data_IF_346358110688
#
_entry.id   IF_346358110688
#
_cell.length_a   1.000
_cell.length_b   1.000
_cell.length_c   1.000
_cell.angle_alpha   90.00
_cell.angle_beta   90.00
_cell.angle_gamma   90.00
#
_symmetry.space_group_name_H-M   'P 1'
#
loop_
_entity.id
_entity.type
_entity.pdbx_description
1 polymer ?
#
# COMPACT_ATOMS: atom_id res chain seq x y z
N UNK A 1 23.23 -22.51 -8.42
CA UNK A 1 22.93 -21.67 -8.74
C UNK A 1 22.68 -20.92 -7.31
N UNK A 2 23.05 -19.62 -7.29
CA UNK A 2 22.93 -18.61 -6.52
C UNK A 2 21.62 -18.19 -6.75
N UNK A 3 20.71 -18.45 -5.47
CA UNK A 3 19.26 -17.95 -5.68
C UNK A 3 19.23 -16.15 -5.05
N UNK A 4 19.12 -15.61 -6.46
CA UNK A 4 19.03 -13.96 -6.57
C UNK A 4 18.07 -13.23 -5.74
N UNK A 5 18.41 -12.69 -4.68
CA UNK A 5 17.25 -11.85 -4.01
C UNK A 5 16.84 -10.67 -4.67
N UNK A 6 15.85 -10.63 -4.66
CA UNK A 6 14.98 -9.28 -5.47
C UNK A 6 15.28 -7.83 -5.01
N UNK A 7 15.32 -6.86 -5.30
CA UNK A 7 15.22 -5.55 -4.89
C UNK A 7 13.99 -4.92 -4.76
N UNK A 8 13.36 -4.95 -3.26
CA UNK A 8 12.45 -4.26 -3.34
C UNK A 8 11.88 -3.03 -3.45
N UNK A 9 11.06 -2.13 -3.62
CA UNK A 9 10.57 -0.97 -3.16
C UNK A 9 8.98 -1.32 -2.57
N UNK A 10 9.32 -0.97 -1.60
CA UNK A 10 7.90 -0.80 -0.78
C UNK A 10 7.93 1.03 -0.13
N UNK A 11 6.28 1.49 -1.24
CA UNK A 11 5.94 2.56 -1.19
C UNK A 11 5.09 2.76 0.06
N UNK A 12 4.82 3.79 0.18
CA UNK A 12 3.49 4.01 1.33
C UNK A 12 3.51 5.53 0.96
N UNK A 13 2.27 6.35 1.09
CA UNK A 13 1.93 7.74 1.12
C UNK A 13 1.63 8.55 2.78
N UNK A 14 3.08 9.06 3.27
CA UNK A 14 2.46 9.69 4.21
C UNK A 14 1.44 10.66 4.54
N UNK A 15 0.53 10.30 5.71
CA UNK A 15 -0.35 11.36 5.75
C UNK A 15 0.11 11.69 7.39
N UNK A 16 -0.28 13.10 7.12
CA UNK A 16 0.24 14.37 8.43
C UNK A 16 -1.82 14.26 9.13
N UNK A 17 -2.03 13.41 9.92
CA UNK A 17 -3.00 13.20 10.69
C UNK A 17 -2.91 14.18 11.69
N UNK A 18 -4.00 15.07 11.82
CA UNK A 18 -4.65 15.82 12.76
C UNK A 18 -4.84 14.71 14.26
N UNK A 19 -5.52 13.32 13.89
CA UNK A 19 -5.50 12.75 15.38
C UNK A 19 -4.69 11.88 15.86
N UNK A 20 -4.57 12.52 16.67
CA UNK A 20 -2.94 12.01 17.61
C UNK A 20 -3.24 10.28 17.78
N UNK A 21 -4.06 9.37 18.04
CA UNK A 21 -4.27 8.47 17.76
C UNK A 21 -3.45 7.21 16.49
N UNK A 22 -4.21 8.33 15.09
CA UNK A 22 -4.21 7.63 13.76
C UNK A 22 -2.46 7.83 14.02
N UNK A 23 -2.22 9.51 14.32
CA UNK A 23 -0.51 9.89 13.86
C UNK A 23 0.25 8.48 14.85
N UNK A 24 0.02 8.05 16.33
CA UNK A 24 0.70 7.71 16.58
C UNK A 24 0.65 5.72 16.05
N UNK A 25 -0.56 5.17 15.54
CA UNK A 25 -0.61 4.13 14.54
C UNK A 25 0.29 4.22 13.69
N UNK A 26 0.35 5.40 12.31
CA UNK A 26 1.28 5.26 11.39
C UNK A 26 2.28 5.09 11.74
N UNK A 27 2.95 6.09 13.13
CA UNK A 27 4.44 5.89 13.64
C UNK A 27 4.78 4.81 14.04
N UNK A 28 3.89 4.28 14.89
CA UNK A 28 4.37 2.37 14.95
C UNK A 28 4.17 1.68 14.05
N UNK A 29 3.58 1.94 13.01
CA UNK A 29 3.90 1.05 11.74
C UNK A 29 4.89 1.37 10.67
N UNK A 30 5.56 2.47 10.85
CA UNK A 30 6.75 3.02 10.37
C UNK A 30 7.69 2.49 11.18
N UNK A 31 7.81 2.08 12.41
CA UNK A 31 8.84 1.55 12.93
C UNK A 31 8.78 0.40 12.65
N UNK A 32 7.86 -0.32 13.14
CA UNK A 32 7.20 -1.96 12.45
C UNK A 32 8.44 -2.26 10.79
N UNK A 33 7.86 -1.12 9.87
CA UNK A 33 8.56 -1.42 8.87
C UNK A 33 10.39 -1.48 8.45
N UNK A 34 10.46 -0.11 9.05
CA UNK A 34 12.30 -0.65 9.07
C UNK A 34 12.52 -1.31 10.22
N UNK A 35 11.90 -1.71 11.08
CA UNK A 35 12.89 -2.89 12.34
C UNK A 35 12.53 -4.30 10.91
N UNK A 36 11.47 -4.43 10.41
CA UNK A 36 11.58 -5.37 9.96
C UNK A 36 11.83 -5.95 8.20
N UNK A 37 11.82 -4.93 8.16
CA UNK A 37 12.88 -4.77 6.23
C UNK A 37 13.92 -4.91 6.12
N UNK A 38 14.32 -6.32 5.45
CA UNK A 38 15.74 -6.73 4.98
C UNK A 38 16.27 -5.73 3.88
N UNK A 39 17.80 -5.92 4.26
CA UNK A 39 18.74 -4.74 3.28
C UNK A 39 18.30 -4.69 1.94
N UNK A 40 17.33 -5.43 1.06
CA UNK A 40 17.24 -5.22 -0.23
C UNK A 40 16.06 -4.78 -0.23
N UNK A 41 15.21 -4.00 0.55
CA UNK A 41 14.01 -3.56 0.55
C UNK A 41 14.60 -2.07 0.92
N UNK A 42 14.16 -1.25 -0.08
CA UNK A 42 13.85 0.35 -0.12
C UNK A 42 12.78 0.65 0.29
N UNK A 43 12.87 1.44 1.68
CA UNK A 43 11.12 1.92 2.06
C UNK A 43 11.10 3.47 1.70
N UNK A 44 10.04 3.92 0.77
CA UNK A 44 10.30 5.20 0.46
C UNK A 44 8.43 5.66 0.71
N UNK A 45 8.61 6.81 0.66
CA UNK A 45 7.60 7.53 0.70
C UNK A 45 6.85 8.86 -0.49
N UNK A 46 5.83 8.69 -0.90
CA UNK A 46 5.76 9.88 -1.84
C UNK A 46 4.83 10.60 -1.68
N UNK A 47 5.26 12.04 -1.80
CA UNK A 47 4.31 12.79 -1.00
C UNK A 47 4.18 14.44 -1.84
N UNK A 48 3.01 14.99 -1.79
CA UNK A 48 3.11 16.57 -2.42
C UNK A 48 4.11 17.76 -2.02
N UNK A 49 4.60 18.28 -2.74
CA UNK A 49 5.45 19.12 -2.73
C UNK A 49 5.44 20.04 -1.08
N UNK A 50 4.04 20.43 -1.01
CA UNK A 50 4.20 21.11 0.77
C UNK A 50 4.07 20.62 1.64
N UNK A 51 3.71 19.03 1.30
CA UNK A 51 3.56 18.03 2.40
C UNK A 51 4.57 18.48 3.80
N UNK A 52 4.18 18.32 5.01
CA UNK A 52 5.61 18.06 6.08
C UNK A 52 5.53 17.05 6.03
N UNK A 53 6.52 15.85 5.75
CA UNK A 53 6.42 14.96 5.90
C UNK A 53 7.65 14.32 7.16
N UNK A 54 7.41 14.02 7.98
CA UNK A 54 7.93 13.19 9.45
C UNK A 54 7.89 11.94 9.24
N UNK A 55 8.78 11.27 8.88
CA UNK A 55 9.16 9.18 8.69
C UNK A 55 10.16 9.00 9.46
N UNK A 56 10.73 8.01 10.13
CA UNK A 56 12.16 7.08 10.31
C UNK A 56 13.19 7.82 9.11
N UNK A 57 13.93 8.06 9.51
CA UNK A 57 15.59 8.53 8.50
C UNK A 57 15.90 7.48 7.53
N UNK A 58 14.92 5.64 7.63
CA UNK A 58 15.29 4.73 6.88
C UNK A 58 14.05 5.17 5.60
N UNK A 59 13.26 5.93 5.85
CA UNK A 59 12.39 6.27 4.35
C UNK A 59 13.05 7.40 3.75
N UNK A 60 13.35 7.24 2.10
CA UNK A 60 13.84 8.20 1.19
C UNK A 60 12.58 8.75 0.82
N UNK A 61 11.99 9.69 1.11
CA UNK A 61 11.13 11.03 0.99
C UNK A 61 11.19 11.57 -0.68
N UNK A 62 10.15 11.40 -1.03
CA UNK A 62 9.73 11.99 -2.57
C UNK A 62 8.32 13.06 -2.74
N UNK A 63 9.12 14.41 -2.81
CA UNK A 63 7.58 15.21 -2.84
C UNK A 63 7.25 15.27 -4.14
N UNK A 64 6.67 14.82 -5.11
CA UNK A 64 6.30 14.58 -6.68
C UNK A 64 5.58 14.12 -7.14
N UNK A 65 4.28 14.27 -5.94
CA UNK A 65 2.73 14.12 -6.28
C UNK A 65 1.96 15.25 -6.73
N UNK A 66 1.29 15.62 -7.88
CA UNK A 66 1.23 16.39 -8.14
C UNK A 66 -0.43 16.83 -8.43
N UNK A 67 -1.04 15.60 -8.94
CA UNK A 67 -2.87 15.38 -9.22
C UNK A 67 -2.58 14.70 -7.52
N UNK A 68 -4.10 15.63 -6.76
CA UNK A 68 -4.70 15.29 -5.71
C UNK A 68 -6.11 15.32 -6.21
N UNK A 69 -6.75 14.75 -5.65
CA UNK A 69 -8.62 14.21 -5.63
C UNK A 69 -9.05 15.40 -5.06
N UNK A 70 -8.55 16.49 -4.02
CA UNK A 70 -9.28 17.84 -3.75
C UNK A 70 -9.54 18.82 -4.92
N UNK A 71 -8.70 18.90 -5.77
CA UNK A 71 -8.55 19.75 -6.59
C UNK A 71 -8.70 19.31 -8.18
N UNK A 72 -8.92 17.69 -8.16
CA UNK A 72 -9.64 17.52 -9.42
C UNK A 72 -10.94 17.24 -8.99
N UNK A 73 -11.37 16.77 -8.18
CA UNK A 73 -12.96 16.18 -8.42
C UNK A 73 -13.97 16.75 -6.81
N UNK A 74 -12.61 17.42 -6.50
CA UNK A 74 -13.63 18.22 -4.96
C UNK A 74 -13.67 17.70 -3.90
N UNK A 75 -12.86 16.47 -3.93
CA UNK A 75 -12.90 15.51 -2.26
C UNK A 75 -12.43 16.45 -1.43
N UNK A 76 -12.85 16.01 0.00
CA UNK A 76 -13.14 16.76 1.39
C UNK A 76 -11.18 16.72 1.46
N UNK A 77 -10.39 15.43 0.97
CA UNK A 77 -9.14 15.23 1.68
C UNK A 77 -7.87 15.53 0.18
N UNK A 78 -6.97 16.20 0.22
CA UNK A 78 -6.16 15.67 -1.12
C UNK A 78 -5.24 14.61 -1.10
N UNK A 79 -6.45 13.72 -1.22
CA UNK A 79 -5.43 12.24 -1.25
C UNK A 79 -4.89 11.63 -2.71
N UNK A 80 -4.13 11.28 -3.00
CA UNK A 80 -3.27 10.68 -4.46
C UNK A 80 -3.81 10.05 -4.97
N UNK A 81 -3.75 9.79 -6.23
CA UNK A 81 -4.06 8.88 -7.05
C UNK A 81 -2.52 7.14 -7.25
N UNK A 82 -3.68 6.54 -7.14
CA UNK A 82 -2.73 5.26 -6.83
C UNK A 82 -2.28 4.63 -8.09
N UNK A 83 -2.69 5.19 -9.16
CA UNK A 83 -1.20 4.74 -10.79
C UNK A 83 -0.31 5.66 -10.40
N UNK A 84 -0.18 6.80 -10.10
CA UNK A 84 0.92 7.77 -9.99
C UNK A 84 1.82 7.28 -9.05
N UNK A 85 0.97 6.96 -7.42
CA UNK A 85 2.05 5.95 -6.74
C UNK A 85 3.34 4.82 -7.34
N UNK A 86 2.17 3.75 -7.93
CA UNK A 86 3.03 2.97 -8.49
C UNK A 86 3.53 3.18 -9.86
N UNK A 87 3.63 4.01 -11.01
CA UNK A 87 3.90 4.60 -11.70
C UNK A 87 5.59 5.14 -10.87
N UNK A 88 5.88 5.93 -10.10
CA UNK A 88 6.42 5.88 -9.71
C UNK A 88 7.73 5.41 -8.93
N UNK A 89 7.16 4.36 -8.59
CA UNK A 89 7.93 3.29 -7.67
C UNK A 89 8.37 2.34 -8.51
N UNK A 90 7.54 2.36 -10.02
CA UNK A 90 8.34 1.24 -11.03
C UNK A 90 9.41 1.95 -11.59
N UNK A 91 9.90 3.12 -11.57
CA UNK A 91 11.05 3.97 -12.23
C UNK A 91 12.32 3.91 -11.15
N UNK A 92 12.02 3.34 -10.22
CA UNK A 92 12.96 3.28 -9.23
C UNK A 92 14.17 1.82 -9.68
N UNK A 93 15.05 1.79 -9.05
CA UNK A 93 16.07 0.40 -9.77
C UNK A 93 15.48 -0.65 -8.58
N UNK A 94 14.67 -1.57 -9.13
CA UNK A 94 13.58 -2.92 -8.42
C UNK A 94 13.23 -3.63 -9.42
N UNK A 95 13.32 -4.96 -8.57
CA UNK A 95 12.60 -6.07 -9.46
C UNK A 95 11.40 -6.31 -8.91
N UNK A 96 10.74 -5.78 -7.73
CA UNK A 96 9.44 -6.12 -7.38
C UNK A 96 9.05 -4.69 -6.27
N UNK A 97 7.85 -4.35 -7.05
CA UNK A 97 7.51 -3.10 -6.14
C UNK A 97 6.17 -2.51 -5.78
N UNK A 98 5.86 -2.09 -4.92
CA UNK A 98 4.25 -2.39 -4.31
C UNK A 98 4.17 -0.81 -3.00
N UNK A 99 2.70 -0.88 -2.96
CA UNK A 99 2.40 -0.08 -2.09
C UNK A 99 1.41 -0.38 -0.48
N UNK A 100 1.63 -0.06 0.40
CA UNK A 100 0.84 -0.48 1.54
C UNK A 100 0.61 1.07 2.40
N UNK A 101 -1.16 0.67 2.23
CA UNK A 101 -1.02 2.02 3.76
C UNK A 101 -0.26 2.39 4.63
N UNK A 102 -0.05 3.92 4.80
CA UNK A 102 0.83 3.93 6.01
C UNK A 102 0.73 2.98 7.46
N UNK A 103 -0.56 2.80 7.66
CA UNK A 103 -0.56 2.37 9.17
C UNK A 103 -0.49 1.04 9.15
N UNK A 104 -0.10 0.43 8.29
CA UNK A 104 0.21 -1.30 7.79
C UNK A 104 1.54 -1.64 8.92
N UNK A 105 1.78 -2.75 9.19
CA UNK A 105 2.85 -3.43 9.91
C UNK A 105 2.57 -4.78 9.42
N UNK A 106 3.86 -5.35 9.15
CA UNK A 106 4.38 -6.12 8.42
C UNK A 106 5.49 -7.13 9.48
N UNK A 107 5.32 -8.26 9.26
CA UNK A 107 6.44 -9.10 9.93
C UNK A 107 7.71 -9.63 9.02
N UNK A 108 8.97 -9.64 9.49
CA UNK A 108 10.05 -9.99 9.06
C UNK A 108 9.88 -11.38 7.61
N UNK A 109 8.92 -12.01 8.09
CA UNK A 109 9.10 -12.95 7.12
C UNK A 109 7.63 -12.63 5.97
N UNK A 110 7.08 -11.54 5.70
CA UNK A 110 6.23 -10.50 5.02
C UNK A 110 7.04 -11.10 3.41
N UNK A 111 8.15 -10.72 4.17
CA UNK A 111 8.95 -10.09 2.46
C UNK A 111 9.80 -11.73 2.01
N UNK A 112 9.70 -12.91 2.57
CA UNK A 112 9.62 -14.57 2.09
C UNK A 112 8.82 -14.74 0.95
N UNK A 113 7.95 -14.10 1.15
CA UNK A 113 7.08 -14.46 -0.19
C UNK A 113 7.08 -13.37 -1.85
N UNK A 114 8.69 -12.58 -1.73
CA UNK A 114 8.99 -12.16 -3.05
C UNK A 114 10.55 -13.14 -3.54
N UNK A 115 10.31 -13.92 -2.20
CA UNK A 115 11.70 -15.13 -3.04
C UNK A 115 11.65 -15.77 -4.39
N UNK A 116 10.13 -16.10 -5.21
CA UNK A 116 9.98 -16.47 -6.31
C UNK A 116 9.45 -15.66 -7.18
N UNK A 117 9.93 -13.93 -7.01
CA UNK A 117 9.20 -12.83 -7.77
C UNK A 117 9.70 -12.96 -9.04
N UNK A 118 10.21 -14.25 -10.07
CA UNK A 118 10.16 -14.26 -11.61
C UNK A 118 9.38 -14.97 -12.17
N UNK A 119 8.81 -15.91 -11.19
CA UNK A 119 7.36 -17.08 -11.68
C UNK A 119 5.93 -15.89 -11.33
N UNK A 120 6.14 -14.82 -10.05
CA UNK A 120 4.74 -14.12 -9.48
C UNK A 120 5.21 -12.90 -10.97
N UNK A 121 3.64 -12.34 -11.12
CA UNK A 121 3.75 -11.03 -11.42
C UNK A 121 2.93 -10.01 -10.38
N UNK A 122 1.74 -10.45 -9.78
CA UNK A 122 1.25 -9.73 -8.67
C UNK A 122 1.10 -10.36 -7.48
N UNK A 123 0.93 -9.60 -6.29
CA UNK A 123 0.84 -10.00 -5.22
C UNK A 123 -0.30 -9.20 -4.57
N UNK A 124 -1.12 -9.91 -3.57
CA UNK A 124 -2.35 -8.80 -3.44
C UNK A 124 -2.56 -9.80 -1.41
N UNK A 125 -2.12 -8.67 -0.78
CA UNK A 125 -2.36 -8.85 0.74
C UNK A 125 -3.36 -8.74 1.62
N UNK A 126 -4.05 -8.94 1.92
CA UNK A 126 -5.45 -8.69 2.69
C UNK A 126 -4.81 -8.66 4.19
N UNK A 127 -5.40 -7.59 4.99
CA UNK A 127 -5.06 -7.45 6.27
C UNK A 127 -5.84 -8.21 7.53
N UNK A 128 -5.19 -8.55 8.61
CA UNK A 128 -5.48 -9.25 9.74
C UNK A 128 -5.36 -7.71 11.11
N UNK A 129 -6.87 -7.63 11.34
CA UNK A 129 -7.04 -6.37 12.44
C UNK A 129 -6.73 -6.67 14.02
N UNK A 130 -5.61 -5.74 14.78
CA UNK A 130 -4.93 -6.13 15.79
C UNK A 130 -5.91 -5.20 16.73
N UNK A 131 -5.45 -5.47 17.89
CA UNK A 131 -5.70 -4.32 19.13
C UNK A 131 -4.67 -3.46 19.00
N UNK A 132 -4.76 -2.73 19.41
CA UNK A 132 -3.82 -1.54 20.41
C UNK A 132 -2.13 -2.46 20.53
N UNK A 133 -1.43 -2.29 19.85
CA UNK A 133 0.45 -2.64 20.18
C UNK A 133 1.10 -1.26 19.85
N UNK A 134 2.56 -2.18 20.81
CA UNK A 134 3.70 -1.75 20.49
C UNK A 134 4.32 -1.82 19.59
N UNK A 135 5.28 -1.46 19.34
CA UNK A 135 6.60 -2.02 18.40
C UNK A 135 6.81 -3.34 18.88
N UNK A 136 7.37 -3.10 20.21
CA UNK A 136 7.73 -4.47 20.63
C UNK A 136 6.41 -5.49 21.16
N UNK A 137 5.53 -5.34 21.15
CA UNK A 137 4.65 -6.19 21.56
C UNK A 137 4.18 -6.90 20.39
N UNK A 138 4.50 -6.06 19.10
CA UNK A 138 3.80 -6.42 17.61
C UNK A 138 5.19 -8.20 17.56
N UNK A 139 6.72 -7.36 17.31
CA UNK A 139 7.28 -7.88 17.23
C UNK A 139 7.54 -9.31 17.89
N UNK A 140 7.37 -9.41 19.04
CA UNK A 140 6.95 -10.57 19.86
C UNK A 140 5.77 -11.21 19.55
N UNK A 141 4.80 -11.53 18.91
CA UNK A 141 3.89 -11.72 18.02
C UNK A 141 2.59 -11.64 19.38
N UNK A 142 2.89 -10.98 20.63
CA UNK A 142 2.18 -11.11 21.50
C UNK A 142 0.90 -10.21 21.74
N UNK A 143 -0.23 -10.06 20.25
CA UNK A 143 -1.43 -9.43 20.35
C UNK A 143 -2.30 -10.13 20.25
N UNK A 144 -3.56 -9.22 20.37
CA UNK A 144 -5.10 -9.86 20.04
C UNK A 144 -5.21 -9.38 18.78
N UNK A 145 -5.75 -10.50 18.00
CA UNK A 145 -6.65 -10.35 17.19
C UNK A 145 -8.08 -9.70 17.28
N UNK A 146 -8.32 -9.15 16.16
CA UNK A 146 -9.79 -8.68 16.27
C UNK A 146 -10.24 -9.16 15.30
N UNK A 147 -9.99 -8.60 14.11
CA UNK A 147 -10.81 -9.16 12.99
C UNK A 147 -9.46 -9.73 11.82
N UNK A 148 -10.39 -11.38 11.80
CA UNK A 148 -9.32 -12.24 10.44
C UNK A 148 -9.79 -11.92 9.08
N UNK A 149 -10.93 -11.56 8.77
CA UNK A 149 -11.19 -12.02 7.73
C UNK A 149 -11.61 -10.22 7.01
N UNK A 150 -10.58 -9.30 6.66
CA UNK A 150 -10.60 -8.15 6.18
C UNK A 150 -11.12 -8.46 4.75
N UNK A 151 -12.17 -7.58 3.79
CA UNK A 151 -12.35 -7.95 2.88
C UNK A 151 -11.25 -7.17 1.50
N UNK A 152 -10.65 -6.52 1.68
CA UNK A 152 -9.69 -5.79 1.07
C UNK A 152 -8.49 -5.59 1.34
N UNK A 153 -7.80 -4.86 0.42
CA UNK A 153 -6.18 -4.99 -0.03
C UNK A 153 -6.06 -4.16 0.27
N UNK A 154 -5.13 -4.50 1.64
CA UNK A 154 -4.53 -2.99 2.08
C UNK A 154 -2.56 -2.85 1.59
N UNK A 155 -2.30 -4.18 0.58
CA UNK A 155 -1.27 -3.83 0.24
C UNK A 155 -1.24 -4.75 -1.27
N UNK A 156 -0.39 -3.87 -2.25
CA UNK A 156 -0.58 -4.00 -3.47
C UNK A 156 1.23 -4.49 -4.19
N UNK A 157 1.55 -5.44 -4.82
CA UNK A 157 3.19 -5.58 -5.39
C UNK A 157 2.78 -6.02 -6.87
N UNK A 158 3.62 -5.26 -7.52
CA UNK A 158 4.18 -5.76 -8.98
C UNK A 158 5.61 -6.61 -9.52
N UNK A 159 5.95 -7.44 -10.01
CA UNK A 159 6.97 -7.46 -10.60
C UNK A 159 6.88 -6.26 -11.65
N UNK A 160 8.25 -5.63 -11.18
CA UNK A 160 8.52 -4.48 -12.44
C UNK A 160 8.58 -4.54 -13.53
N UNK A 161 9.11 -5.58 -14.18
CA UNK A 161 8.93 -6.03 -15.85
C UNK A 161 7.05 -6.12 -16.35
N UNK A 162 6.37 -7.05 -15.25
CA UNK A 162 5.62 -7.08 -15.81
C UNK A 162 4.17 -5.92 -15.97
N UNK A 163 4.61 -4.99 -14.67
CA UNK A 163 4.11 -3.65 -14.95
C UNK A 163 4.24 -2.69 -15.57
N UNK A 164 5.78 -2.44 -16.40
CA UNK A 164 5.77 -2.39 -17.66
C UNK A 164 5.23 -1.98 -18.86
N UNK A 165 4.60 -3.11 -18.85
CA UNK A 165 3.98 -4.39 -20.03
C UNK A 165 2.44 -3.56 -19.73
N UNK A 166 2.04 -3.81 -18.96
CA UNK A 166 0.50 -3.87 -18.32
C UNK A 166 0.00 -2.52 -17.84
N UNK A 167 0.73 -1.41 -17.42
CA UNK A 167 0.14 -0.73 -16.53
C UNK A 167 -0.80 0.02 -16.99
N UNK A 168 -1.02 0.05 -18.30
CA UNK A 168 -2.06 0.66 -19.18
C UNK A 168 -3.52 0.10 -19.17
N UNK A 169 -3.52 -0.97 -18.41
CA UNK A 169 -4.46 -1.61 -18.31
C UNK A 169 -5.61 -1.16 -17.33
N UNK A 170 -4.62 -0.66 -16.31
CA UNK A 170 -4.84 0.30 -14.70
C UNK A 170 -5.50 1.71 -14.79
N UNK A 171 -6.70 1.98 -14.62
CA UNK A 171 -7.29 3.08 -14.53
C UNK A 171 -6.42 4.50 -13.83
N UNK A 172 -5.76 6.02 -14.36
CA UNK A 172 -5.54 6.39 -13.61
C UNK A 172 -6.27 7.57 -13.01
N UNK A 173 -7.32 7.03 -12.55
CA UNK A 173 -8.67 8.04 -11.78
C UNK A 173 -8.44 7.48 -10.30
N UNK A 174 -8.25 6.50 -10.02
CA UNK A 174 -8.46 5.40 -8.76
C UNK A 174 -7.83 6.45 -7.72
N UNK A 175 -8.59 6.63 -6.22
CA UNK A 175 -8.14 7.44 -5.59
C UNK A 175 -8.08 6.61 -4.35
N UNK A 176 -6.36 6.41 -3.57
CA UNK A 176 -5.89 5.91 -2.04
C UNK A 176 -6.70 6.45 -1.50
N UNK A 177 -6.81 5.41 -0.67
CA UNK A 177 -7.70 6.16 1.28
C UNK A 177 -9.10 6.18 1.21
N UNK A 178 -9.45 6.36 -0.25
CA UNK A 178 -11.20 5.94 -0.54
C UNK A 178 -11.98 4.69 -0.90
N UNK A 179 -13.07 4.08 -0.62
CA UNK A 179 -13.09 2.78 -0.57
C UNK A 179 -13.19 2.22 -2.54
N UNK A 180 -13.07 0.98 -2.26
CA UNK A 180 -13.13 0.18 -3.46
C UNK A 180 -12.04 0.30 -4.52
N UNK A 181 -10.56 1.26 -4.52
CA UNK A 181 -9.55 1.21 -5.49
C UNK A 181 -9.06 0.04 -5.76
N UNK A 182 -8.72 -0.80 -4.42
CA UNK A 182 -8.26 -1.98 -4.22
C UNK A 182 -8.94 -3.38 -4.90
N UNK A 183 -9.70 -3.19 -4.73
CA UNK A 183 -11.02 -3.75 -5.81
C UNK A 183 -11.38 -3.90 -6.95
N UNK A 184 -11.06 -2.53 -7.79
CA UNK A 184 -10.80 -2.24 -9.17
C UNK A 184 -9.18 -3.27 -9.49
N UNK A 185 -8.07 -3.08 -8.85
CA UNK A 185 -6.85 -3.88 -9.12
C UNK A 185 -6.84 -4.81 -9.18
N UNK A 186 -7.48 -5.42 -7.97
CA UNK A 186 -8.08 -7.01 -7.73
C UNK A 186 -8.47 -7.97 -9.04
N UNK A 187 -9.64 -7.02 -9.47
CA UNK A 187 -10.40 -7.27 -10.95
C UNK A 187 -9.49 -7.12 -12.33
N UNK A 188 -8.68 -6.22 -12.14
CA UNK A 188 -7.95 -6.23 -13.13
C UNK A 188 -6.73 -7.08 -13.39
N UNK A 189 -6.05 -7.11 -12.37
CA UNK A 189 -5.18 -8.12 -12.49
C UNK A 189 -5.48 -9.81 -12.41
N UNK A 190 -6.98 -9.97 -11.70
CA UNK A 190 -7.57 -11.22 -12.23
C UNK A 190 -7.81 -11.72 -13.53
N UNK A 191 -8.00 -10.62 -14.44
CA UNK A 191 -8.00 -10.46 -15.76
C UNK A 191 -6.92 -10.53 -16.79
N UNK A 192 -6.12 -10.18 -15.75
CA UNK A 192 -4.36 -10.67 -16.79
C UNK A 192 -3.77 -11.88 -16.53
N UNK A 193 -3.45 -12.20 -17.20
CA UNK A 193 -2.59 -13.63 -17.80
C UNK A 193 -1.87 -14.14 -16.70
N UNK A 194 -1.68 -13.28 -16.11
CA UNK A 194 -0.09 -13.34 -15.05
C UNK A 194 -0.24 -13.91 -13.74
N UNK A 195 0.33 -14.54 -12.90
CA UNK A 195 0.50 -15.24 -11.56
C UNK A 195 0.42 -14.75 -10.47
N UNK A 196 -0.84 -15.05 -9.81
CA UNK A 196 -1.43 -14.24 -8.52
C UNK A 196 -1.03 -14.56 -7.09
N UNK A 197 -0.36 -13.96 -6.48
CA UNK A 197 -0.66 -14.71 -5.02
C UNK A 197 -1.11 -13.60 -4.28
N UNK A 198 -1.51 -14.60 -3.51
CA UNK A 198 -3.05 -13.99 -2.27
C UNK A 198 -2.55 -14.13 -0.85
N UNK A 199 -1.86 -13.07 0.07
CA UNK A 199 -1.95 -13.52 0.97
C UNK A 199 -2.13 -12.80 2.96
N UNK A 200 -2.97 -13.37 3.80
CA UNK A 200 -3.24 -12.62 4.82
C UNK A 200 -1.90 -12.86 5.47
N UNK A 201 -1.07 -11.60 5.52
CA UNK A 201 0.18 -11.10 6.18
C UNK A 201 0.48 -9.54 7.08
N UNK A 202 -0.67 -9.05 6.24
CA UNK A 202 -0.53 -7.29 6.69
C UNK A 202 -0.85 -7.52 8.28
N UNK A 203 -0.84 -6.70 9.09
CA UNK A 203 -1.91 -6.23 10.55
C UNK A 203 -1.99 -4.83 10.26
N UNK A 204 -3.01 -4.43 11.05
CA UNK A 204 -3.66 -3.35 11.33
C UNK A 204 -4.27 -2.86 12.45
N UNK A 205 -3.97 -1.93 13.43
CA UNK A 205 -4.32 -1.67 14.61
C UNK A 205 -5.98 -1.48 14.05
N UNK A 206 -6.88 -2.40 14.36
CA UNK A 206 -8.29 -2.23 14.38
C UNK A 206 -8.76 -0.56 15.27
N UNK A 207 -9.42 -0.03 14.09
CA UNK A 207 -10.24 1.02 14.60
C UNK A 207 -11.78 1.04 14.15
N UNK A 208 -12.94 1.25 14.34
CA UNK A 208 -14.27 1.36 13.77
C UNK A 208 -14.63 2.93 12.78
N UNK A 209 -14.09 2.37 11.61
CA UNK A 209 -13.63 3.53 10.50
C UNK A 209 -15.61 3.30 9.76
N UNK A 210 -15.88 4.28 9.84
CA UNK A 210 -16.97 4.81 9.42
C UNK A 210 -16.92 5.46 7.64
N UNK A 211 -16.72 4.24 6.91
CA UNK A 211 -16.18 4.87 5.53
C UNK A 211 -17.96 5.98 5.03
N UNK A 212 -17.36 7.47 4.56
CA UNK A 212 -17.99 8.18 3.72
C UNK A 212 -18.22 7.83 2.12
N UNK A 213 -19.22 6.67 2.09
CA UNK A 213 -19.25 6.06 1.09
C UNK A 213 -19.80 7.54 -0.10
N UNK A 214 -20.10 8.76 0.14
CA UNK A 214 -20.57 9.50 -0.24
C UNK A 214 -20.01 10.74 -0.66
N UNK A 215 -19.01 10.35 -0.42
CA UNK A 215 -16.97 10.85 -0.66
C UNK A 215 -17.42 11.02 -2.28
N UNK A 216 -16.70 12.37 -3.18
CA UNK A 216 -16.50 12.78 -4.60
C UNK A 216 -15.71 11.27 -4.67
N UNK A 217 -14.83 10.63 -3.83
CA UNK A 217 -13.63 9.78 -4.08
C UNK A 217 -14.16 8.36 -4.18
N UNK A 218 -14.88 8.16 -2.83
CA UNK A 218 -16.05 7.13 -3.38
C UNK A 218 -16.90 6.72 -4.59
N UNK A 219 -17.44 8.18 -4.95
CA UNK A 219 -18.00 8.07 -5.67
C UNK A 219 -17.47 7.83 -7.25
N UNK A 220 -16.36 8.42 -7.06
CA UNK A 220 -15.38 8.37 -8.36
C UNK A 220 -14.70 6.65 -8.33
N UNK A 221 -14.45 6.35 -7.20
CA UNK A 221 -13.63 4.87 -7.69
C UNK A 221 -14.48 3.88 -7.75
N UNK A 222 -16.07 3.78 -7.35
CA UNK A 222 -17.17 2.91 -7.45
C UNK A 222 -17.27 3.36 -9.47
N UNK A 223 -17.66 4.43 -9.94
CA UNK A 223 -18.40 4.38 -11.00
C UNK A 223 -17.07 3.78 -11.67
N UNK A 224 -15.65 3.98 -11.99
CA UNK A 224 -14.32 3.12 -12.15
C UNK A 224 -14.87 2.02 -12.00
N UNK A 225 -14.78 1.34 -10.83
CA UNK A 225 -14.77 -0.45 -11.10
C UNK A 225 -15.66 -0.78 -11.43
N UNK A 226 -17.50 -0.19 -11.89
CA UNK A 226 -18.45 -0.73 -12.66
C UNK A 226 -17.97 -0.07 -14.01
N UNK A 227 -17.78 0.29 -14.39
CA UNK A 227 -16.75 0.25 -15.90
C UNK A 227 -15.52 -0.84 -16.03
N UNK A 228 -15.62 -1.70 -15.42
CA UNK A 228 -14.93 -2.85 -15.52
C UNK A 228 -15.74 -3.96 -15.53
N UNK A 229 -16.54 -4.23 -16.42
CA UNK A 229 -17.54 -5.68 -16.82
C UNK A 229 -16.06 -6.43 -17.16
#
# INVERSE_FOLDING_TARGET
>A
MTKKIPRIVLAINYVNYSDVKKKNWQKIAMDVMVKNSPSNVQLVTFNYKDDEVNVPQQFRVFKMLERNSQKTIGNTRPLPYVKDIFDFASQMNCDVFGYLNSDIMVHKEFFDVFDNYKKIDSYLFNRIDIADVSVATFNSKNFHIVWKDHPGFDGIFFRRKWWLINRKRFNDGLIVGEPEWDYYYNKVIRQSTGQIIKKRKLHHVYHNTIWNLTSNGAVNNRKINGAVA
#
